data_IF_916634085817
#
_entry.id   IF_916634085817
#
_cell.length_a   1.000
_cell.length_b   1.000
_cell.length_c   1.000
_cell.angle_alpha   90.00
_cell.angle_beta   90.00
_cell.angle_gamma   90.00
#
_symmetry.space_group_name_H-M   'P 1'
#
loop_
_entity.id
_entity.type
_entity.pdbx_description
1 polymer ?
#
# COMPACT_ATOMS: atom_id res chain seq x y z
N UNK A 1 -2.76 23.43 -26.80
CA UNK A 1 -2.58 25.00 -25.99
C UNK A 1 -3.28 24.44 -24.69
N UNK A 2 -2.68 24.54 -23.93
CA UNK A 2 -2.80 23.64 -22.71
C UNK A 2 -3.46 24.70 -21.77
N UNK A 3 -4.71 24.43 -21.36
CA UNK A 3 -5.99 25.45 -20.82
C UNK A 3 -5.14 25.57 -19.18
N UNK A 4 -4.88 26.74 -19.10
CA UNK A 4 -4.67 27.34 -17.71
C UNK A 4 -6.07 27.69 -17.07
N UNK A 5 -6.50 26.89 -16.59
CA UNK A 5 -8.15 27.05 -15.70
C UNK A 5 -8.66 26.17 -14.59
N UNK A 6 -7.28 25.56 -13.97
CA UNK A 6 -7.92 24.83 -12.73
C UNK A 6 -7.22 24.84 -11.65
N UNK A 7 -6.45 26.23 -11.86
CA UNK A 7 -5.42 26.48 -10.55
C UNK A 7 -6.27 27.65 -9.45
N UNK A 8 -6.60 27.63 -8.35
CA UNK A 8 -7.61 28.23 -7.35
C UNK A 8 -6.65 29.47 -7.47
N UNK A 9 -6.98 31.07 -8.18
CA UNK A 9 -6.79 32.20 -8.31
C UNK A 9 -6.23 32.60 -7.14
N UNK A 10 -6.47 32.02 -5.51
CA UNK A 10 -6.35 32.88 -4.17
C UNK A 10 -5.29 31.98 -3.32
N UNK A 11 -4.41 31.25 -4.44
CA UNK A 11 -3.39 30.63 -3.75
C UNK A 11 -2.25 31.72 -3.29
N UNK A 12 -1.62 31.96 -1.77
CA UNK A 12 -1.28 32.50 -1.06
C UNK A 12 -0.10 31.83 -1.40
N UNK A 13 1.30 32.74 -1.50
CA UNK A 13 2.46 31.70 -1.69
C UNK A 13 2.88 30.67 -0.58
N UNK A 14 2.50 30.69 0.67
CA UNK A 14 2.53 29.80 1.91
C UNK A 14 2.12 28.61 1.07
N UNK A 15 0.68 28.61 1.29
CA UNK A 15 -0.50 27.54 0.73
C UNK A 15 0.70 26.90 -0.63
N UNK A 16 1.11 27.14 -1.12
CA UNK A 16 2.10 26.67 -2.79
C UNK A 16 3.26 26.12 -1.72
N UNK A 17 3.97 26.90 -0.36
CA UNK A 17 5.06 26.09 -0.12
C UNK A 17 4.83 24.81 0.52
N UNK A 18 3.80 25.36 0.99
CA UNK A 18 2.61 23.72 2.09
C UNK A 18 2.83 22.89 0.87
N UNK A 19 1.58 23.00 -0.12
CA UNK A 19 1.62 22.08 -0.80
C UNK A 19 2.98 21.33 -1.53
N UNK A 20 3.89 22.04 -1.65
CA UNK A 20 5.43 21.29 -2.25
C UNK A 20 5.63 20.76 -1.04
N UNK A 21 5.88 20.89 0.25
CA UNK A 21 6.27 20.37 1.47
C UNK A 21 5.76 19.10 1.63
N UNK A 22 4.30 19.13 1.36
CA UNK A 22 3.50 17.69 1.49
C UNK A 22 3.32 16.81 -0.08
N UNK A 23 3.80 17.32 -1.16
CA UNK A 23 4.25 16.59 -2.31
C UNK A 23 5.52 15.58 -2.37
N UNK A 24 6.37 16.92 -1.58
CA UNK A 24 8.01 15.96 -0.82
C UNK A 24 7.78 14.79 -0.09
N UNK A 25 7.17 15.19 1.29
CA UNK A 25 7.12 14.00 2.28
C UNK A 25 6.57 12.26 1.50
N UNK A 26 4.93 12.96 0.81
CA UNK A 26 4.80 12.11 -0.14
C UNK A 26 5.50 11.19 -0.98
N UNK A 27 6.28 11.74 -1.95
CA UNK A 27 6.91 11.05 -2.45
C UNK A 27 7.80 9.95 -1.48
N UNK A 28 9.04 11.12 -0.83
CA UNK A 28 9.76 10.26 0.04
C UNK A 28 9.17 8.87 0.90
N UNK A 29 7.92 9.44 1.45
CA UNK A 29 7.49 8.51 2.31
C UNK A 29 6.94 6.79 1.58
N UNK A 30 6.62 7.18 0.31
CA UNK A 30 6.21 6.34 -0.63
C UNK A 30 6.90 5.89 -1.23
N UNK A 31 8.62 6.19 -1.43
CA UNK A 31 10.00 5.55 -2.17
C UNK A 31 10.11 4.98 -0.62
N UNK A 32 10.31 5.30 0.71
CA UNK A 32 10.47 4.44 2.18
C UNK A 32 9.79 3.32 1.89
N UNK A 33 9.10 3.34 2.19
CA UNK A 33 7.49 2.03 1.99
C UNK A 33 7.77 1.10 0.95
N UNK A 34 8.41 1.67 -0.39
CA UNK A 34 8.25 0.35 -1.48
C UNK A 34 9.59 -0.58 -1.11
N UNK A 35 10.85 0.55 -0.36
CA UNK A 35 12.16 -0.12 0.03
C UNK A 35 11.82 -1.37 0.72
N UNK A 36 10.90 -0.78 1.84
CA UNK A 36 10.93 -1.57 3.27
C UNK A 36 9.64 -2.55 2.68
N UNK A 37 8.68 -2.51 1.42
CA UNK A 37 8.02 -3.79 0.99
C UNK A 37 8.70 -4.58 0.48
N UNK A 38 9.77 -4.28 -0.11
CA UNK A 38 11.09 -4.76 -0.96
C UNK A 38 11.86 -6.20 0.11
N UNK A 39 11.91 -5.23 1.23
CA UNK A 39 12.81 -6.49 2.17
C UNK A 39 11.71 -7.15 2.95
N UNK A 40 10.84 -6.81 2.96
CA UNK A 40 9.90 -7.70 3.59
C UNK A 40 9.29 -9.10 2.39
N UNK A 41 9.30 -8.83 1.59
CA UNK A 41 8.86 -9.59 -0.13
C UNK A 41 10.07 -10.47 -0.27
N UNK A 42 11.35 -10.30 0.21
CA UNK A 42 12.73 -10.62 -0.11
C UNK A 42 12.56 -11.97 0.70
N UNK A 43 12.48 -11.48 2.52
CA UNK A 43 12.47 -11.92 3.50
C UNK A 43 11.51 -13.22 3.60
N UNK A 44 10.41 -12.98 3.31
CA UNK A 44 9.13 -13.98 2.95
C UNK A 44 9.33 -15.04 2.18
N UNK A 45 9.88 -14.38 0.44
CA UNK A 45 10.30 -15.16 -0.13
C UNK A 45 11.67 -16.59 -0.26
N UNK A 46 12.11 -15.95 0.73
CA UNK A 46 13.29 -17.01 0.98
C UNK A 46 13.06 -17.70 1.79
N UNK A 47 11.90 -17.24 2.88
CA UNK A 47 11.62 -18.51 4.25
C UNK A 47 10.67 -19.34 3.71
N UNK A 48 9.46 -19.02 2.57
CA UNK A 48 9.16 -19.77 1.80
C UNK A 48 10.16 -20.91 0.87
N UNK A 49 10.65 -20.30 0.02
CA UNK A 49 11.68 -21.24 -0.66
C UNK A 49 11.98 -22.25 0.29
N UNK A 50 13.00 -22.00 1.83
CA UNK A 50 13.65 -23.02 2.57
C UNK A 50 12.38 -23.92 3.07
N UNK A 51 10.96 -23.54 3.35
CA UNK A 51 10.28 -24.39 3.99
C UNK A 51 9.56 -25.17 2.60
N UNK A 52 10.02 -24.68 1.19
CA UNK A 52 9.21 -25.32 -0.16
C UNK A 52 10.09 -26.72 -0.16
N UNK A 53 11.78 -26.42 -0.59
CA UNK A 53 12.40 -27.78 -0.03
C UNK A 53 12.37 -28.54 0.60
N UNK A 54 12.37 -28.37 2.33
CA UNK A 54 12.72 -28.87 3.34
C UNK A 54 11.96 -29.99 3.61
N UNK A 55 10.40 -30.30 2.83
CA UNK A 55 9.85 -31.05 2.45
C UNK A 55 8.60 -31.49 1.88
N UNK A 56 8.09 -32.17 1.04
CA UNK A 56 6.94 -32.50 -0.02
C UNK A 56 6.15 -32.81 1.08
N UNK A 57 5.04 -31.66 1.58
CA UNK A 57 4.27 -32.49 3.17
C UNK A 57 2.63 -32.05 2.78
N UNK A 58 1.67 -32.66 3.68
CA UNK A 58 1.26 -33.06 3.60
C UNK A 58 -0.65 -31.50 3.39
N UNK A 59 -1.76 -32.11 2.54
CA UNK A 59 -2.61 -30.99 2.35
C UNK A 59 -3.05 -30.32 3.27
N UNK A 60 -2.71 -30.40 4.18
CA UNK A 60 -3.29 -29.26 5.86
C UNK A 60 -2.26 -28.31 5.99
N UNK A 61 -1.12 -28.45 5.21
CA UNK A 61 0.59 -27.30 5.38
C UNK A 61 -0.07 -26.81 4.30
N UNK A 62 -0.33 -27.56 2.99
CA UNK A 62 -0.60 -26.47 1.65
C UNK A 62 -1.72 -25.42 2.22
N UNK A 63 -2.64 -25.73 2.66
CA UNK A 63 -3.67 -25.00 3.14
C UNK A 63 -3.22 -23.61 3.81
N UNK A 64 -2.45 -23.75 5.28
CA UNK A 64 -1.48 -22.65 5.75
C UNK A 64 -0.76 -21.61 4.69
N UNK A 65 0.04 -22.26 4.02
CA UNK A 65 1.16 -21.73 2.85
C UNK A 65 0.31 -21.21 1.83
N UNK A 66 -0.69 -21.27 1.32
CA UNK A 66 -2.04 -20.79 0.55
C UNK A 66 -2.64 -19.37 1.16
N UNK A 67 -2.84 -19.25 2.01
CA UNK A 67 -3.37 -18.33 2.64
C UNK A 67 -1.99 -17.48 2.81
N UNK A 68 -0.96 -17.71 3.54
CA UNK A 68 -0.01 -16.73 3.63
C UNK A 68 0.35 -15.87 2.39
N UNK A 69 0.33 -16.99 1.08
CA UNK A 69 1.02 -16.56 -0.58
C UNK A 69 -0.48 -15.21 -0.91
N UNK A 70 -1.87 -15.82 -0.58
CA UNK A 70 -2.72 -15.27 -0.55
C UNK A 70 -2.91 -14.22 -0.59
N UNK A 71 -2.76 -13.37 1.25
CA UNK A 71 -2.88 -12.54 2.28
C UNK A 71 -1.40 -11.52 1.80
N UNK A 72 -0.47 -12.33 1.42
CA UNK A 72 0.51 -11.31 0.42
C UNK A 72 0.46 -10.74 -0.74
N UNK A 73 -0.65 -11.44 -1.54
CA UNK A 73 -0.74 -11.13 -2.65
C UNK A 73 -1.55 -10.05 -2.66
N UNK A 74 -2.56 -10.18 -1.45
CA UNK A 74 -3.38 -8.95 -1.24
C UNK A 74 -2.90 -8.14 -0.83
N UNK A 75 -1.99 -7.75 -0.07
CA UNK A 75 -1.29 -6.49 0.04
C UNK A 75 -0.18 -6.06 -0.66
N UNK A 76 0.22 -6.90 -1.79
CA UNK A 76 1.28 -6.24 -2.77
C UNK A 76 0.16 -5.95 -3.50
N UNK A 77 -1.02 -6.30 -3.89
CA UNK A 77 -2.06 -5.31 -4.91
C UNK A 77 -2.42 -4.17 -4.19
N UNK A 78 -2.89 -3.72 -3.21
CA UNK A 78 -3.06 -2.95 -2.32
C UNK A 78 -1.50 -1.84 -2.31
N UNK A 79 -0.74 -2.38 -2.05
CA UNK A 79 0.38 -1.52 -2.12
C UNK A 79 0.72 -1.12 -3.66
N UNK A 80 0.64 -2.12 -4.93
CA UNK A 80 0.37 -1.48 -6.22
C UNK A 80 -0.44 -0.55 -6.29
N UNK A 81 -1.59 -1.14 -6.38
CA UNK A 81 -2.70 0.41 -6.25
C UNK A 81 -2.02 1.48 -5.75
N UNK A 82 -1.93 1.86 -4.87
CA UNK A 82 -1.19 3.05 -4.09
C UNK A 82 -0.04 3.48 -4.87
N UNK A 83 1.07 2.88 -5.32
CA UNK A 83 2.14 3.16 -6.02
C UNK A 83 1.43 3.64 -7.12
N UNK A 84 0.49 2.84 -8.03
CA UNK A 84 0.09 3.53 -9.29
C UNK A 84 -0.45 4.59 -9.25
N UNK A 85 -0.98 5.26 -8.20
CA UNK A 85 -1.71 5.99 -7.71
C UNK A 85 -0.82 7.05 -7.56
N UNK A 86 0.09 7.30 -7.00
CA UNK A 86 1.49 8.22 -6.43
C UNK A 86 1.88 8.36 -8.28
N UNK A 87 2.52 7.32 -8.61
CA UNK A 87 3.13 7.66 -10.02
C UNK A 87 1.94 8.13 -11.18
N UNK A 88 0.83 7.82 -11.40
CA UNK A 88 0.48 8.37 -11.90
C UNK A 88 -0.26 9.79 -11.22
N UNK A 89 -0.68 10.26 -10.27
CA UNK A 89 -0.64 11.83 -9.68
C UNK A 89 0.68 12.65 -10.04
N UNK A 90 2.06 12.05 -10.20
CA UNK A 90 3.48 13.16 -10.54
C UNK A 90 3.32 13.24 -12.35
N UNK A 91 3.53 11.76 -12.63
CA UNK A 91 4.14 11.75 -13.94
C UNK A 91 3.12 11.83 -14.98
N UNK A 92 1.87 11.28 -14.61
CA UNK A 92 0.78 12.18 -15.94
C UNK A 92 -0.06 13.10 -15.41
N UNK A 93 -0.11 13.64 -14.40
CA UNK A 93 -0.36 14.65 -14.06
C UNK A 93 0.26 16.01 -13.58
N UNK A 94 1.56 15.87 -13.94
CA UNK A 94 2.95 16.59 -13.55
C UNK A 94 2.59 18.30 -14.17
N UNK A 95 1.77 18.32 -14.81
CA UNK A 95 1.51 19.67 -15.51
C UNK A 95 0.95 21.00 -14.54
N UNK A 96 0.17 20.29 -13.75
CA UNK A 96 -0.29 21.70 -12.71
C UNK A 96 -0.08 20.74 -10.99
N UNK A 97 0.66 21.51 -10.32
CA UNK A 97 1.15 21.26 -8.49
C UNK A 97 -0.47 20.86 -8.09
N UNK A 98 -1.29 21.76 -8.45
CA UNK A 98 -2.87 21.45 -7.47
C UNK A 98 -3.68 20.06 -8.04
N UNK A 99 -3.34 19.61 -9.13
CA UNK A 99 -3.85 18.17 -9.99
C UNK A 99 -3.13 17.29 -9.54
N UNK A 100 -2.18 17.27 -8.35
CA UNK A 100 -0.93 16.46 -8.25
C UNK A 100 -1.71 16.03 -6.82
N UNK A 101 -1.73 17.34 -5.83
CA UNK A 101 -2.36 17.02 -4.64
C UNK A 101 -3.57 16.68 -4.75
N UNK A 102 -4.64 17.59 -5.16
CA UNK A 102 -5.49 16.67 -5.17
C UNK A 102 -6.28 15.02 -5.29
N UNK A 103 -5.26 14.81 -6.10
CA UNK A 103 -5.59 13.17 -6.68
C UNK A 103 -4.59 12.30 -5.09
N UNK A 104 -3.57 13.26 -5.08
CA UNK A 104 -2.89 12.05 -3.79
C UNK A 104 -3.49 12.64 -2.28
N UNK A 105 -4.07 13.39 -2.27
CA UNK A 105 -5.05 13.27 -0.85
C UNK A 105 -6.26 12.90 -0.99
N UNK A 106 -6.68 12.46 -2.21
CA UNK A 106 -8.00 11.61 -2.16
C UNK A 106 -7.59 10.09 -2.20
N UNK A 107 -6.14 9.75 -2.88
CA UNK A 107 -6.02 8.38 -2.70
C UNK A 107 -5.14 8.08 -1.24
N UNK A 108 -5.01 9.49 -0.49
CA UNK A 108 -4.36 8.83 1.10
C UNK A 108 -5.83 8.37 2.03
N UNK A 109 -7.05 9.00 1.66
CA UNK A 109 -8.25 8.83 2.02
C UNK A 109 -8.62 7.20 1.70
N UNK A 110 -8.46 6.85 0.33
CA UNK A 110 -8.39 5.51 0.00
C UNK A 110 -7.62 4.76 0.89
N UNK A 111 -6.44 4.89 0.99
CA UNK A 111 -5.51 4.14 1.32
C UNK A 111 -5.67 3.62 3.42
N UNK A 112 -5.86 4.70 3.73
CA UNK A 112 -6.00 4.64 4.95
C UNK A 112 -7.66 3.81 5.11
N UNK A 113 -8.82 3.76 4.32
CA UNK A 113 -9.98 2.86 4.36
C UNK A 113 -9.02 1.42 4.00
N UNK A 114 -8.63 1.32 2.80
CA UNK A 114 -8.30 -0.03 2.78
C UNK A 114 -7.22 -0.66 3.93
N UNK A 115 -6.42 0.14 4.34
CA UNK A 115 -5.80 -0.22 5.94
C UNK A 115 -6.77 -0.38 6.89
N UNK A 116 -7.69 -0.01 7.00
CA UNK A 116 -8.79 -0.05 7.96
C UNK A 116 -9.69 -1.63 8.22
N UNK A 117 -10.04 -1.98 6.61
CA UNK A 117 -10.34 -3.33 6.31
C UNK A 117 -9.51 -3.89 6.61
N UNK A 118 -8.32 -3.95 6.18
CA UNK A 118 -7.25 -4.83 6.00
C UNK A 118 -6.44 -5.35 7.93
N UNK A 119 -6.87 -4.22 8.44
CA UNK A 119 -6.92 -4.54 10.26
C UNK A 119 -7.80 -5.57 10.37
N UNK A 120 -9.28 -4.73 10.25
CA UNK A 120 -10.58 -5.66 10.62
C UNK A 120 -10.43 -7.08 10.14
N UNK A 121 -9.84 -7.41 9.46
CA UNK A 121 -10.03 -8.69 8.59
C UNK A 121 -9.23 -9.55 9.34
N UNK A 122 -7.79 -8.84 9.87
CA UNK A 122 -6.72 -9.41 10.63
C UNK A 122 -6.78 -9.85 11.71
N UNK A 123 -7.78 -9.04 12.40
CA UNK A 123 -7.98 -9.16 13.62
C UNK A 123 -9.29 -10.41 13.20
N UNK A 124 -10.42 -10.41 12.93
CA UNK A 124 -10.88 -11.48 13.10
C UNK A 124 -10.73 -12.57 12.79
N UNK A 125 -9.10 -12.69 11.59
CA UNK A 125 -8.44 -14.19 11.59
C UNK A 125 -8.00 -14.12 12.90
N UNK A 126 -7.30 -13.51 13.49
CA UNK A 126 -6.55 -13.91 14.98
C UNK A 126 -7.30 -14.10 16.03
N UNK A 127 -8.81 -13.66 16.18
CA UNK A 127 -9.41 -13.97 16.87
C UNK A 127 -10.10 -15.63 16.66
N UNK A 128 -10.50 -15.78 15.83
CA UNK A 128 -11.32 -17.42 15.19
C UNK A 128 -9.75 -18.30 15.36
N UNK A 129 -8.45 -17.66 15.49
CA UNK A 129 -7.22 -19.21 15.21
C UNK A 129 -7.58 -19.04 16.93
N UNK A 130 -7.43 -18.42 17.95
CA UNK A 130 -7.24 -18.22 19.39
C UNK A 130 -8.90 -19.66 19.91
N UNK A 131 -10.05 -18.89 18.99
CA UNK A 131 -10.76 -20.06 19.67
C UNK A 131 -10.69 -21.48 19.26
N UNK A 132 -10.09 -21.85 18.38
CA UNK A 132 -9.96 -22.99 17.66
C UNK A 132 -8.78 -23.85 18.86
N UNK A 133 -7.94 -23.28 19.47
CA UNK A 133 -6.91 -23.38 19.98
C UNK A 133 -7.42 -23.85 21.93
N UNK A 134 -8.96 -23.45 21.82
CA UNK A 134 -9.54 -23.65 23.39
C UNK A 134 -10.59 -25.01 23.30
N UNK A 135 -10.86 -25.67 22.30
CA UNK A 135 -11.73 -26.97 21.93
C UNK A 135 -11.19 -27.91 21.26
N UNK A 136 -10.23 -28.07 21.95
CA UNK A 136 -9.04 -29.49 21.07
C UNK A 136 -8.30 -30.56 22.60
#
# INVERSE_FOLDING_TARGET
MATQTDIPSDLTDSDKAQMFQFLDIQLNSTILYTLLHGVYTGILAVTLWNIFINKCWPIQRAAVFSVMIILYALITISFAANWSSVYSAFIKNGTSFWTVTSKLTSADQAAALEAGITASISTVLTDSESYNVYYR
#
